data_IF_389194285348
#
_entry.id   IF_389194285348
#
_cell.length_a   1.000
_cell.length_b   1.000
_cell.length_c   1.000
_cell.angle_alpha   90.00
_cell.angle_beta   90.00
_cell.angle_gamma   90.00
#
_symmetry.space_group_name_H-M   'P 1'
#
loop_
_entity.id
_entity.type
_entity.pdbx_description
1 polymer ?
#
# COMPACT_ATOMS: atom_id res chain seq x y z
N UNK A 1 -30.00 -5.63 12.18
CA UNK A 1 -30.22 -4.49 11.08
C UNK A 1 -28.85 -3.82 10.73
N UNK A 2 -28.80 -3.23 9.86
CA UNK A 2 -27.16 -2.89 9.46
C UNK A 2 -27.24 -1.37 10.03
N UNK A 3 -26.02 -1.47 10.49
CA UNK A 3 -26.52 0.22 11.29
C UNK A 3 -24.49 0.56 10.84
N UNK A 4 -24.72 2.07 10.55
CA UNK A 4 -23.07 2.43 10.02
C UNK A 4 -22.57 2.79 11.04
N UNK A 5 -21.09 1.89 11.10
CA UNK A 5 -20.12 2.34 12.03
C UNK A 5 -19.08 3.40 11.03
N UNK A 6 -18.96 4.52 11.66
CA UNK A 6 -17.71 5.79 10.81
C UNK A 6 -16.58 5.31 10.83
N UNK A 7 -15.61 5.26 10.07
CA UNK A 7 -14.03 4.83 9.91
C UNK A 7 -13.30 6.17 9.58
N UNK A 8 -11.99 6.07 10.19
CA UNK A 8 -11.04 7.29 10.07
C UNK A 8 -10.80 7.28 8.82
N UNK A 9 -10.58 8.65 8.56
CA UNK A 9 -10.21 9.42 7.62
C UNK A 9 -9.07 9.78 6.70
N UNK A 10 -8.08 9.51 5.90
CA UNK A 10 -6.92 10.81 5.73
C UNK A 10 -7.38 12.12 5.90
N UNK A 11 -6.82 12.72 6.97
CA UNK A 11 -7.16 14.27 6.69
C UNK A 11 -5.78 15.13 6.91
N UNK A 12 -4.30 14.26 6.27
CA UNK A 12 -3.44 15.47 5.37
C UNK A 12 -3.76 15.67 4.09
N UNK A 13 -2.59 16.38 3.15
CA UNK A 13 -2.71 16.70 1.62
C UNK A 13 -1.29 15.63 1.59
N UNK A 14 -0.74 14.55 2.25
CA UNK A 14 0.17 13.98 1.66
C UNK A 14 -1.09 12.04 2.72
N UNK A 15 -1.67 12.74 2.99
CA UNK A 15 -2.30 11.08 3.39
C UNK A 15 -3.04 10.81 2.82
N UNK A 16 -3.49 9.63 2.34
CA UNK A 16 -4.08 8.27 1.87
C UNK A 16 -4.38 7.22 2.49
N UNK A 17 -6.39 6.62 1.89
CA UNK A 17 -6.18 5.14 2.45
C UNK A 17 -5.12 4.37 1.57
N UNK A 18 -4.04 3.15 1.82
CA UNK A 18 -3.78 2.23 1.76
C UNK A 18 -4.33 1.22 1.14
N UNK A 19 -4.88 0.79 -0.11
CA UNK A 19 -5.49 -0.59 -0.48
C UNK A 19 -5.01 -1.20 -1.40
N UNK A 20 -5.45 -2.87 -1.72
CA UNK A 20 -4.49 -3.39 -2.38
C UNK A 20 -5.52 -4.22 -3.31
N UNK A 21 -4.46 -4.98 -4.32
CA UNK A 21 -5.13 -6.00 -5.19
C UNK A 21 -4.50 -6.62 -4.89
N UNK A 22 -4.89 -7.82 -5.72
CA UNK A 22 -4.18 -8.61 -6.54
C UNK A 22 -3.81 -8.87 -7.78
N UNK A 23 -2.20 -8.78 -8.26
CA UNK A 23 -2.13 -8.91 -9.69
C UNK A 23 -2.77 -10.46 -10.42
N UNK A 24 -3.54 -9.69 -11.76
CA UNK A 24 -4.52 -11.59 -12.14
C UNK A 24 -2.69 -12.23 -13.04
N UNK A 25 -1.95 -12.06 -12.70
CA UNK A 25 -0.81 -12.99 -12.80
C UNK A 25 -0.56 -14.02 -11.69
N UNK A 26 -0.85 -13.62 -10.66
CA UNK A 26 -0.39 -13.89 -9.44
C UNK A 26 -1.09 -14.45 -7.96
N UNK A 27 -0.84 -15.90 -7.90
CA UNK A 27 -1.79 -16.64 -6.53
C UNK A 27 -1.13 -16.21 -5.42
N UNK A 28 -1.37 -15.18 -4.47
CA UNK A 28 -0.65 -14.36 -3.51
C UNK A 28 0.33 -14.54 -3.87
N UNK A 29 0.67 -14.93 -2.45
CA UNK A 29 2.53 -14.60 -1.95
C UNK A 29 3.18 -16.22 -2.37
N UNK A 30 2.13 -17.14 -3.28
CA UNK A 30 2.62 -18.57 -3.53
C UNK A 30 3.57 -18.22 -5.07
N UNK A 31 3.75 -17.48 -5.81
CA UNK A 31 4.06 -17.10 -7.29
C UNK A 31 4.69 -16.02 -7.50
N UNK A 32 5.51 -15.41 -6.56
CA UNK A 32 6.42 -14.48 -6.53
C UNK A 32 7.60 -14.60 -6.78
N UNK A 33 8.33 -16.00 -6.76
CA UNK A 33 9.12 -16.60 -6.92
C UNK A 33 9.34 -17.18 -8.33
N UNK A 34 8.50 -17.22 -9.37
CA UNK A 34 7.93 -17.58 -10.46
C UNK A 34 8.84 -16.40 -11.07
N UNK A 35 9.92 -17.04 -12.12
CA UNK A 35 10.69 -15.60 -13.13
C UNK A 35 9.73 -15.21 -14.12
N UNK A 36 8.94 -16.26 -14.95
CA UNK A 36 8.04 -15.74 -15.80
C UNK A 36 6.79 -14.98 -15.49
N UNK A 37 6.34 -15.06 -14.41
CA UNK A 37 5.23 -14.50 -13.62
C UNK A 37 5.64 -12.82 -13.44
N UNK A 38 6.75 -12.75 -13.27
CA UNK A 38 7.77 -11.60 -12.68
C UNK A 38 8.45 -10.58 -13.99
N UNK A 39 7.96 -11.12 -14.89
CA UNK A 39 8.65 -10.51 -15.96
C UNK A 39 8.04 -9.16 -16.19
N UNK A 40 8.32 -7.97 -17.16
CA UNK A 40 7.86 -6.93 -17.37
C UNK A 40 6.81 -7.19 -18.28
N UNK A 41 6.88 -7.51 -19.53
CA UNK A 41 6.16 -8.42 -20.30
C UNK A 41 4.67 -8.99 -20.04
N UNK A 42 4.66 -9.28 -19.22
CA UNK A 42 3.12 -9.54 -18.11
C UNK A 42 2.53 -9.07 -17.71
N UNK A 43 3.77 -7.64 -16.99
CA UNK A 43 2.89 -6.94 -16.21
C UNK A 43 2.35 -5.93 -17.17
N UNK A 44 2.04 -5.45 -18.60
CA UNK A 44 1.54 -4.95 -19.03
C UNK A 44 1.81 -3.04 -18.77
N UNK A 45 2.96 -2.49 -18.77
CA UNK A 45 2.68 -1.10 -17.99
C UNK A 45 2.18 -1.00 -16.60
N UNK A 46 1.92 -2.11 -16.21
CA UNK A 46 1.10 -2.19 -14.64
C UNK A 46 2.08 -2.76 -13.65
N UNK A 47 3.64 -1.81 -13.08
CA UNK A 47 4.57 -2.10 -12.54
C UNK A 47 3.90 -3.25 -11.04
N UNK A 48 4.00 -4.23 -10.73
CA UNK A 48 4.03 -5.03 -9.81
C UNK A 48 4.26 -4.28 -8.34
N UNK A 49 5.56 -4.29 -8.59
CA UNK A 49 6.32 -3.12 -7.36
C UNK A 49 6.22 -1.73 -6.76
N UNK A 50 5.27 -1.38 -7.71
CA UNK A 50 4.80 0.08 -7.42
C UNK A 50 3.65 0.05 -6.72
N UNK A 51 3.93 2.01 -6.06
CA UNK A 51 2.71 2.10 -5.59
C UNK A 51 1.99 3.25 -6.14
N UNK A 52 0.84 3.05 -6.76
CA UNK A 52 -0.08 3.69 -7.27
C UNK A 52 -0.69 5.20 -6.57
N UNK A 53 -0.48 6.07 -7.10
CA UNK A 53 -0.89 7.35 -6.64
C UNK A 53 -1.84 8.28 -7.58
N UNK A 54 -3.20 8.60 -7.20
CA UNK A 54 -3.83 9.85 -8.18
C UNK A 54 -2.75 10.95 -8.76
N UNK A 55 -3.20 11.00 -10.30
CA UNK A 55 -2.18 12.22 -10.67
C UNK A 55 -2.25 13.40 -10.31
N UNK A 56 -3.90 14.02 -10.05
CA UNK A 56 -3.84 15.68 -9.14
C UNK A 56 -2.81 15.49 -8.19
N UNK A 57 -3.37 14.48 -7.24
CA UNK A 57 -2.63 14.09 -5.72
C UNK A 57 -0.80 14.24 -5.78
N UNK A 58 -0.26 13.34 -6.92
CA UNK A 58 1.11 13.39 -7.35
C UNK A 58 1.50 14.75 -7.63
N UNK A 59 0.66 15.12 -8.19
CA UNK A 59 1.37 16.55 -8.82
C UNK A 59 1.47 17.89 -7.92
N UNK A 60 0.48 17.81 -6.98
CA UNK A 60 0.11 18.91 -5.56
C UNK A 60 1.48 18.35 -4.93
N UNK A 61 2.12 16.95 -5.08
CA UNK A 61 3.14 16.86 -3.96
C UNK A 61 4.62 16.77 -4.75
N UNK A 62 4.53 17.10 -5.95
CA UNK A 62 5.67 16.74 -6.74
C UNK A 62 6.50 15.84 -7.17
N UNK A 63 5.56 14.78 -7.00
CA UNK A 63 5.69 13.26 -7.27
C UNK A 63 5.20 12.68 -9.13
N UNK A 64 6.18 12.20 -9.05
CA UNK A 64 6.27 11.88 -10.94
C UNK A 64 6.11 10.30 -10.51
N UNK A 65 5.82 9.59 -11.95
CA UNK A 65 6.28 8.17 -12.61
C UNK A 65 8.07 8.02 -12.18
N UNK A 66 8.06 6.73 -11.37
CA UNK A 66 9.65 6.44 -11.30
C UNK A 66 10.30 7.04 -9.78
N UNK A 67 9.63 8.04 -9.50
CA UNK A 67 9.84 8.75 -8.15
C UNK A 67 9.92 7.46 -7.02
N UNK A 68 11.02 7.56 -6.47
CA UNK A 68 10.68 6.81 -4.72
C UNK A 68 10.57 7.72 -4.04
N UNK A 69 9.63 6.84 -3.00
CA UNK A 69 8.47 7.19 -2.38
C UNK A 69 8.70 6.45 -0.54
N UNK A 70 8.76 7.08 0.21
CA UNK A 70 8.64 6.43 2.02
C UNK A 70 6.97 6.67 1.92
N UNK A 71 6.53 5.23 2.43
CA UNK A 71 5.31 5.35 2.81
C UNK A 71 5.02 4.85 4.54
N UNK A 72 4.81 5.74 5.42
CA UNK A 72 4.67 5.38 6.77
C UNK A 72 2.70 5.32 6.85
N UNK A 73 2.86 4.68 7.63
CA UNK A 73 1.22 4.26 8.37
C UNK A 73 1.54 5.33 9.91
N UNK A 74 0.48 5.94 9.41
CA UNK A 74 -0.34 6.87 10.53
C UNK A 74 -1.21 6.84 10.91
N UNK A 75 -2.53 5.52 10.38
CA UNK A 75 -3.83 5.20 11.21
C UNK A 75 -4.49 4.19 10.54
N UNK A 76 -5.40 3.71 11.02
CA UNK A 76 -6.67 4.15 11.57
C UNK A 76 -6.00 4.18 12.82
N UNK A 77 -6.22 4.48 14.51
CA UNK A 77 -6.11 4.92 15.45
C UNK A 77 -7.15 4.49 16.27
N UNK A 78 -7.24 3.56 17.27
CA UNK A 78 -8.04 3.94 18.33
C UNK A 78 -9.28 4.67 18.55
N UNK A 79 -8.76 5.70 18.67
CA UNK A 79 -9.23 7.20 19.14
C UNK A 79 -9.91 7.01 17.95
N UNK A 80 -9.52 7.19 16.86
CA UNK A 80 -10.64 7.55 15.41
C UNK A 80 -11.17 6.53 14.89
N UNK A 81 -10.88 5.17 15.31
CA UNK A 81 -12.15 3.97 15.00
C UNK A 81 -11.92 3.00 16.00
N UNK A 82 -13.41 2.88 16.20
CA UNK A 82 -13.35 1.72 17.19
C UNK A 82 -13.32 0.51 16.90
N UNK A 83 -13.46 0.13 15.54
CA UNK A 83 -12.81 -1.10 15.58
C UNK A 83 -11.51 -1.57 15.16
N UNK A 84 -10.84 -0.44 15.42
CA UNK A 84 -9.01 -1.03 15.54
C UNK A 84 -8.51 -1.35 17.26
N UNK A 85 -8.48 -2.51 17.31
CA UNK A 85 -7.91 -2.97 18.40
C UNK A 85 -5.95 -3.49 18.31
N UNK A 86 -5.21 -3.28 17.66
CA UNK A 86 -4.25 -3.09 17.50
C UNK A 86 -3.47 -2.09 16.67
N UNK A 87 -2.83 -1.35 17.48
CA UNK A 87 -1.69 -0.33 16.25
C UNK A 87 -0.47 -0.33 16.13
N UNK A 88 0.13 -1.36 16.49
CA UNK A 88 1.50 -1.70 16.11
C UNK A 88 1.92 -1.65 14.62
N UNK A 89 1.38 -1.24 13.66
CA UNK A 89 1.93 -1.02 12.63
C UNK A 89 2.18 0.81 12.16
N UNK A 90 1.51 1.49 13.16
CA UNK A 90 1.62 3.23 13.52
C UNK A 90 3.14 3.59 13.43
N UNK A 91 3.74 4.10 12.44
CA UNK A 91 5.53 4.43 12.25
C UNK A 91 6.07 3.27 11.77
N UNK A 92 5.19 2.28 11.18
CA UNK A 92 6.23 1.45 10.58
C UNK A 92 6.08 2.36 8.88
N UNK A 93 7.27 2.11 7.83
CA UNK A 93 8.32 2.44 6.73
C UNK A 93 8.12 1.53 5.68
N UNK A 94 7.60 1.74 4.47
CA UNK A 94 7.96 1.21 3.67
C UNK A 94 8.54 1.62 2.14
N UNK A 95 9.41 1.41 1.53
CA UNK A 95 9.41 2.10 0.43
C UNK A 95 9.23 1.59 -1.11
N UNK A 96 8.70 2.78 -2.19
CA UNK A 96 7.84 1.71 -3.57
C UNK A 96 8.83 2.94 -4.62
N UNK A 97 8.55 2.63 -5.40
CA UNK A 97 8.77 3.61 -6.90
C UNK A 97 7.55 3.53 -6.99
N UNK A 98 6.42 4.89 -7.48
CA UNK A 98 5.36 5.14 -7.65
C UNK A 98 4.97 5.53 -9.23
N UNK A 99 4.00 4.81 -9.50
CA UNK A 99 2.91 4.66 -10.78
C UNK A 99 1.92 5.88 -10.47
N UNK A 100 1.86 7.15 -11.41
CA UNK A 100 0.97 7.70 -11.65
C UNK A 100 -0.37 7.34 -12.50
N UNK A 101 -1.55 7.86 -11.93
CA UNK A 101 -2.95 7.14 -13.06
C UNK A 101 -3.74 7.88 -12.67
N UNK A 102 -4.80 8.08 -13.22
CA UNK A 102 -6.29 8.90 -13.00
C UNK A 102 -7.36 8.05 -12.56
N UNK A 103 -7.01 6.91 -12.59
CA UNK A 103 -8.15 5.94 -12.43
C UNK A 103 -8.33 5.55 -10.66
N UNK A 104 -7.43 5.95 -9.58
CA UNK A 104 -7.31 6.06 -8.77
C UNK A 104 -8.37 7.26 -7.47
N UNK A 105 -9.50 6.96 -6.85
CA UNK A 105 -9.54 8.02 -6.26
C UNK A 105 -8.56 8.74 -5.48
N UNK A 106 -8.91 10.49 -5.85
CA UNK A 106 -7.89 11.31 -4.48
C UNK A 106 -7.35 11.00 -3.11
N UNK A 107 -7.87 10.27 -2.28
CA UNK A 107 -7.97 9.77 -0.73
C UNK A 107 -7.14 8.23 -0.52
N UNK A 108 -6.87 7.94 -2.11
CA UNK A 108 -6.24 6.18 -2.03
C UNK A 108 -5.23 6.43 -2.76
N UNK A 109 -3.77 5.27 -2.36
CA UNK A 109 -2.74 4.81 -2.79
C UNK A 109 -3.45 3.41 -3.12
N UNK A 110 -2.49 2.65 -4.00
CA UNK A 110 -2.96 1.21 -4.06
C UNK A 110 -1.83 0.17 -4.09
N UNK A 111 -1.60 -0.36 -4.17
CA UNK A 111 -0.40 -1.62 -4.53
C UNK A 111 -1.03 -2.90 -4.76
N UNK A 112 -0.33 -3.73 -5.14
CA UNK A 112 -0.07 -4.69 -5.92
C UNK A 112 -0.41 -5.78 -4.11
N UNK A 113 -0.59 -6.91 -3.95
CA UNK A 113 -1.06 -7.54 -2.63
C UNK A 113 0.70 -8.95 -3.11
N UNK A 114 1.25 -8.82 -1.61
CA UNK A 114 2.30 -9.33 -1.80
C UNK A 114 3.77 -9.48 -2.40
N UNK A 115 3.94 -7.93 -2.60
CA UNK A 115 4.81 -7.82 -3.00
C UNK A 115 5.92 -7.37 -1.24
N UNK A 116 7.43 -7.05 -1.87
CA UNK A 116 8.03 -6.39 -0.60
C UNK A 116 8.71 -7.50 0.37
N UNK A 117 8.71 -8.50 -0.07
CA UNK A 117 9.44 -9.78 0.42
C UNK A 117 11.07 -9.67 1.21
N UNK A 118 10.98 -10.38 2.39
CA UNK A 118 12.29 -10.03 3.50
C UNK A 118 13.20 -11.51 2.89
N UNK A 119 12.87 -12.24 2.66
CA UNK A 119 13.67 -13.40 2.41
C UNK A 119 14.45 -13.06 1.17
N UNK A 120 15.89 -13.75 0.99
CA UNK A 120 17.00 -13.51 0.69
C UNK A 120 17.08 -14.82 -0.52
N UNK A 121 16.41 -15.49 -0.49
CA UNK A 121 16.14 -16.48 -1.29
C UNK A 121 14.85 -16.19 -2.21
N UNK A 122 14.16 -15.19 -2.25
CA UNK A 122 13.15 -14.65 -3.72
C UNK A 122 14.14 -14.25 -4.16
N UNK A 123 13.09 -14.38 -5.74
CA UNK A 123 13.71 -13.19 -6.64
C UNK A 123 13.84 -11.99 -6.30
N UNK A 124 14.98 -11.20 -7.03
CA UNK A 124 15.56 -9.93 -6.27
C UNK A 124 13.80 -8.66 -6.78
N UNK A 125 13.31 -9.19 -7.81
CA UNK A 125 11.97 -8.39 -7.94
C UNK A 125 11.00 -8.57 -7.04
N UNK A 126 10.88 -9.72 -6.68
CA UNK A 126 9.74 -10.04 -5.49
C UNK A 126 10.39 -9.13 -3.91
N UNK A 127 11.70 -9.36 -3.77
CA UNK A 127 11.73 -8.11 -2.69
C UNK A 127 11.72 -6.78 -2.60
N UNK A 128 11.19 -6.22 -3.70
CA UNK A 128 10.64 -5.17 -3.67
C UNK A 128 9.49 -4.40 -3.54
N UNK A 129 9.01 -3.19 -3.81
CA UNK A 129 7.54 -2.29 -3.26
C UNK A 129 7.61 -2.60 -1.95
N UNK A 130 6.02 -2.80 -1.63
CA UNK A 130 5.56 -2.40 -0.17
C UNK A 130 5.19 -3.57 0.80
N UNK A 131 5.69 -3.94 1.44
CA UNK A 131 5.13 -4.89 2.67
C UNK A 131 3.44 -4.91 3.46
N UNK A 132 2.59 -4.51 2.37
CA UNK A 132 1.42 -4.37 2.99
C UNK A 132 1.05 -4.35 4.85
N UNK A 133 0.92 -5.84 4.86
CA UNK A 133 1.06 -6.36 6.19
C UNK A 133 1.91 -5.57 7.14
N UNK A 134 2.92 -5.01 7.47
CA UNK A 134 3.05 -4.19 7.77
C UNK A 134 2.84 -2.35 8.07
N UNK A 135 2.06 -2.19 7.27
CA UNK A 135 1.21 -1.09 7.32
C UNK A 135 -0.11 -1.00 7.62
N UNK A 136 -0.53 -2.17 8.45
CA UNK A 136 -1.86 -2.34 8.71
C UNK A 136 -2.39 -2.27 10.25
N UNK A 137 -2.73 -1.50 11.03
CA UNK A 137 -3.38 -1.47 11.97
C UNK A 137 -4.46 -2.35 12.27
N UNK A 138 -4.36 -3.39 12.95
CA UNK A 138 -5.58 -4.41 13.03
C UNK A 138 -6.90 -3.67 13.53
N UNK A 139 -7.73 -4.36 12.77
CA UNK A 139 -9.04 -3.79 12.74
C UNK A 139 -9.89 -5.15 13.07
N UNK A 140 -11.39 -5.09 13.36
CA UNK A 140 -12.39 -6.00 13.22
C UNK A 140 -13.83 -5.25 13.52
N UNK A 141 -14.53 -5.60 12.72
CA UNK A 141 -15.87 -5.32 13.14
C UNK A 141 -16.73 -6.18 13.70
N UNK A 142 -17.13 -5.45 14.72
CA UNK A 142 -17.98 -5.77 15.73
C UNK A 142 -18.95 -7.30 15.47
N UNK A 143 -19.27 -7.21 14.21
CA UNK A 143 -20.15 -8.63 14.08
C UNK A 143 -19.14 -9.70 13.14
N UNK A 144 -18.30 -9.29 12.90
CA UNK A 144 -17.33 -10.54 11.84
C UNK A 144 -15.67 -10.24 13.12
N UNK A 145 -15.33 -11.81 12.86
CA UNK A 145 -14.10 -11.70 13.63
C UNK A 145 -12.93 -11.38 11.91
N UNK A 146 -12.98 -10.95 11.17
CA UNK A 146 -12.21 -10.42 10.07
C UNK A 146 -11.47 -9.63 9.88
N UNK A 147 -10.18 -9.73 9.80
CA UNK A 147 -9.53 -8.07 10.03
C UNK A 147 -9.34 -7.17 8.45
N UNK A 148 -10.04 -6.17 9.19
CA UNK A 148 -9.90 -4.82 7.91
C UNK A 148 -8.44 -4.52 7.55
N UNK A 149 -8.19 -4.86 6.18
CA UNK A 149 -7.09 -4.30 5.40
C UNK A 149 -6.24 -3.20 4.52
N UNK A 150 -7.94 -2.94 4.25
CA UNK A 150 -8.31 -1.79 2.91
C UNK A 150 -8.37 -0.71 2.92
N UNK A 151 -7.80 0.32 4.09
CA UNK A 151 -8.48 1.30 4.92
C UNK A 151 -6.72 1.62 6.11
N UNK A 152 -5.71 0.89 6.26
CA UNK A 152 -4.67 1.69 6.63
C UNK A 152 -4.71 2.91 6.24
N UNK A 153 -4.41 4.20 6.63
CA UNK A 153 -3.75 5.63 6.74
C UNK A 153 -2.53 5.58 6.60
N UNK A 154 -2.00 6.07 5.22
CA UNK A 154 -0.25 6.28 5.09
C UNK A 154 -0.41 7.33 4.84
N UNK A 155 1.25 7.85 5.02
CA UNK A 155 1.53 9.25 4.69
C UNK A 155 2.61 9.20 3.59
N UNK A 156 2.54 9.80 2.18
CA UNK A 156 3.45 9.53 1.56
C UNK A 156 4.59 10.52 1.00
N UNK A 157 5.93 10.69 1.04
CA UNK A 157 6.48 11.65 0.38
C UNK A 157 7.61 11.13 -0.18
N UNK A 158 7.99 11.85 -1.33
CA UNK A 158 9.48 11.81 -1.89
C UNK A 158 10.58 11.95 -1.24
N UNK A 159 11.28 10.96 -1.54
CA UNK A 159 12.73 10.46 -1.00
C UNK A 159 13.69 10.66 -2.31
N UNK A 160 15.00 11.46 -1.79
CA UNK A 160 16.30 11.20 -2.40
C UNK A 160 16.39 9.67 -2.63
N UNK A 161 17.12 9.20 -4.00
CA UNK A 161 18.24 8.05 -3.99
C UNK A 161 19.08 8.58 -3.28
N UNK A 162 19.40 8.09 -2.01
CA UNK A 162 20.73 7.98 -1.00
C UNK A 162 21.95 6.77 -2.42
N UNK A 163 22.64 7.32 -2.48
CA UNK A 163 24.05 6.57 -3.49
C UNK A 163 24.13 5.65 -1.98
N UNK A 164 23.76 4.00 -2.43
CA UNK A 164 24.29 3.51 -1.12
C UNK A 164 25.84 2.89 -1.47
#
# INVERSE_FOLDING_TARGET
MPIYVPVAEPKGKDEFYLISGKATWHQKSATQHNRYLMEDGIEGDCPYTAIYINADRAHSLGIMNGDLVEVECVGPTKKDDPCVYNEAAIGNKERARVKVTQGLHPKAAWIYFAGGHKSKSMLSKARQGITMNWLIPSSVSPYAAGLGKNYSIVKIHKIKEGVQ
#
